data_IF_556083428409
#
_entry.id   IF_556083428409
#
_cell.length_a   1.000
_cell.length_b   1.000
_cell.length_c   1.000
_cell.angle_alpha   90.00
_cell.angle_beta   90.00
_cell.angle_gamma   90.00
#
_symmetry.space_group_name_H-M   'P 1'
#
loop_
_entity.id
_entity.type
_entity.pdbx_description
1 polymer ?
#
# COMPACT_ATOMS: atom_id res chain seq x y z
N UNK A 1 -7.46 -0.52 7.22
CA UNK A 1 -7.68 0.85 6.24
C UNK A 1 -7.18 0.75 4.87
N UNK A 2 -7.38 1.05 3.95
CA UNK A 2 -7.00 0.41 2.59
C UNK A 2 -6.51 2.18 2.33
N UNK A 3 -5.43 2.61 1.94
CA UNK A 3 -4.91 3.99 1.36
C UNK A 3 -5.58 4.32 -0.10
N UNK A 4 -6.08 5.41 -0.43
CA UNK A 4 -5.85 5.65 -1.68
C UNK A 4 -5.02 5.81 -2.76
N UNK A 5 -5.45 5.21 -3.63
CA UNK A 5 -4.05 5.03 -5.03
C UNK A 5 -3.10 6.39 -4.91
N UNK A 6 -3.75 7.52 -4.80
CA UNK A 6 -3.45 9.35 -5.27
C UNK A 6 -2.70 9.57 -3.46
N UNK A 7 -3.00 9.18 -2.58
CA UNK A 7 -2.27 9.47 -1.18
C UNK A 7 -1.20 8.60 -1.05
N UNK A 8 -1.09 7.30 -1.59
CA UNK A 8 0.37 6.49 -1.51
C UNK A 8 1.18 6.81 -3.11
N UNK A 9 1.16 7.57 -4.17
CA UNK A 9 1.76 8.11 -5.15
C UNK A 9 2.82 9.65 -4.31
N UNK A 10 1.49 10.35 -3.85
CA UNK A 10 1.79 11.71 -2.77
C UNK A 10 2.81 11.29 -1.96
N UNK A 11 2.82 9.88 -1.33
CA UNK A 11 4.03 9.83 -0.38
C UNK A 11 5.28 9.34 -0.87
N UNK A 12 5.22 8.36 -2.22
CA UNK A 12 6.34 8.01 -2.59
C UNK A 12 6.95 9.38 -3.79
N UNK A 13 5.83 10.02 -3.90
CA UNK A 13 6.93 11.32 -4.92
C UNK A 13 7.71 12.42 -4.31
N UNK A 14 6.97 12.33 -2.83
CA UNK A 14 7.96 13.53 -1.26
C UNK A 14 9.43 12.42 -1.46
N UNK A 15 9.26 11.32 -1.13
CA UNK A 15 10.59 10.62 -1.28
C UNK A 15 11.29 10.48 -2.49
N UNK A 16 11.09 10.46 -3.39
CA UNK A 16 11.58 10.64 -4.46
C UNK A 16 12.04 12.27 -4.83
N UNK A 17 11.64 12.88 -4.51
CA UNK A 17 11.76 14.51 -4.11
C UNK A 17 12.81 14.54 -2.99
N UNK A 18 13.04 13.84 -2.69
CA UNK A 18 14.76 13.49 -1.09
C UNK A 18 14.10 13.64 0.21
N UNK A 19 13.09 13.55 0.33
CA UNK A 19 11.97 13.49 1.61
C UNK A 19 12.63 12.20 2.38
N UNK A 20 13.20 12.28 3.81
CA UNK A 20 13.32 11.29 4.65
C UNK A 20 11.98 10.85 4.78
N UNK A 21 12.04 9.34 4.81
CA UNK A 21 11.16 8.13 5.33
C UNK A 21 10.45 8.67 6.36
N UNK A 22 11.35 8.85 7.38
CA UNK A 22 10.79 9.45 8.85
C UNK A 22 10.09 10.70 9.23
N UNK A 23 10.48 11.98 7.95
CA UNK A 23 9.77 12.90 7.87
C UNK A 23 7.99 12.24 7.01
N UNK A 24 8.28 12.00 6.61
CA UNK A 24 7.27 11.47 5.47
C UNK A 24 6.32 10.90 6.23
N UNK A 25 6.81 9.73 7.50
CA UNK A 25 5.72 9.49 8.39
C UNK A 25 5.20 10.09 9.13
N UNK A 26 6.00 11.14 9.60
CA UNK A 26 5.06 12.73 10.70
C UNK A 26 4.41 13.38 9.39
N UNK A 27 4.69 13.75 8.27
CA UNK A 27 3.73 14.63 7.51
C UNK A 27 2.77 13.97 7.03
N UNK A 28 2.69 12.85 6.33
CA UNK A 28 1.24 12.15 6.27
C UNK A 28 0.80 11.45 7.76
N UNK A 29 1.00 11.41 8.80
CA UNK A 29 0.69 10.62 9.83
C UNK A 29 0.54 9.13 9.62
N UNK A 30 1.76 8.44 8.91
CA UNK A 30 1.62 7.15 8.28
C UNK A 30 2.40 6.40 9.28
N UNK A 31 2.77 5.20 9.83
CA UNK A 31 3.67 4.23 10.52
C UNK A 31 4.59 4.03 8.70
N UNK A 32 5.75 4.20 9.25
CA UNK A 32 7.12 3.42 8.25
C UNK A 32 6.67 2.15 7.52
N UNK A 33 6.67 1.64 8.91
CA UNK A 33 6.38 0.06 7.86
C UNK A 33 5.76 -0.10 6.79
N UNK A 34 4.07 0.68 6.67
CA UNK A 34 3.58 1.03 5.55
C UNK A 34 4.29 1.68 4.27
N UNK A 35 5.14 2.21 4.76
CA UNK A 35 5.92 3.16 3.63
C UNK A 35 7.10 2.61 3.19
N UNK A 36 7.68 1.38 3.71
CA UNK A 36 8.31 0.41 3.23
C UNK A 36 7.77 -0.87 2.45
N UNK A 37 6.84 -1.03 2.77
CA UNK A 37 5.98 -2.26 2.04
C UNK A 37 5.18 -1.18 0.61
N UNK A 38 5.54 -0.23 0.64
CA UNK A 38 5.28 0.66 -0.80
C UNK A 38 6.21 0.94 -1.76
N UNK A 39 7.72 1.31 -0.81
CA UNK A 39 8.64 1.19 -1.94
C UNK A 39 8.73 -0.28 -2.29
N UNK A 40 8.91 -1.29 -1.65
CA UNK A 40 9.15 -2.83 -1.75
C UNK A 40 8.06 -3.04 -2.83
N UNK A 41 7.17 -2.44 -3.20
CA UNK A 41 6.39 -3.21 -4.15
C UNK A 41 6.65 -2.43 -5.77
N UNK A 42 6.75 -3.11 -6.73
CA UNK A 42 6.68 -2.97 -7.91
C UNK A 42 5.24 -2.05 -8.43
N UNK A 43 4.54 -2.07 -7.96
CA UNK A 43 2.98 -1.28 -8.08
C UNK A 43 2.17 -1.08 -6.52
N UNK A 44 1.96 -0.18 -7.18
CA UNK A 44 1.06 0.39 -6.11
C UNK A 44 -0.76 0.73 -5.96
N UNK A 45 -0.91 -0.12 -6.50
CA UNK A 45 -2.59 -0.82 -6.92
C UNK A 45 -2.81 -1.59 -5.55
N UNK A 46 -4.07 -1.55 -5.65
CA UNK A 46 -4.63 -2.51 -4.62
C UNK A 46 -4.75 -4.38 -5.34
N UNK A 47 -4.67 -4.92 -4.12
CA UNK A 47 -4.56 -6.47 -4.27
C UNK A 47 -5.75 -7.01 -5.07
N UNK A 48 -6.17 -7.69 -5.79
CA UNK A 48 -7.74 -7.68 -5.99
C UNK A 48 -7.89 -8.83 -6.23
N UNK A 49 -8.34 -9.41 -4.92
CA UNK A 49 -8.57 -10.89 -4.81
C UNK A 49 -9.89 -10.74 -5.42
N UNK A 50 -9.93 -12.04 -6.63
CA UNK A 50 -11.34 -12.15 -7.15
C UNK A 50 -12.18 -13.43 -6.30
N UNK A 51 -11.11 -14.11 -6.26
CA UNK A 51 -11.93 -15.49 -5.35
C UNK A 51 -10.47 -15.27 -4.44
N UNK A 52 -11.40 -15.92 -2.76
CA UNK A 52 -10.34 -16.39 -2.04
C UNK A 52 -11.04 -17.89 -1.64
N UNK A 53 -9.74 -18.64 -1.45
CA UNK A 53 -10.10 -19.48 -1.09
C UNK A 53 -10.33 -20.05 -0.06
N UNK A 54 -11.60 -20.80 0.41
CA UNK A 54 -12.29 -21.04 1.67
C UNK A 54 -12.82 -22.62 1.67
N UNK A 55 -12.90 -22.75 3.15
CA UNK A 55 -13.46 -24.16 3.42
C UNK A 55 -13.51 -25.34 2.18
N UNK A 56 -15.35 -24.36 2.32
CA UNK A 56 -16.28 -24.92 1.35
C UNK A 56 -15.94 -24.52 -0.09
N UNK A 57 -16.01 -25.68 -0.76
CA UNK A 57 -15.50 -25.58 -2.42
C UNK A 57 -16.49 -25.06 -3.32
N UNK A 58 -16.31 -24.08 -3.96
CA UNK A 58 -17.16 -23.22 -4.84
C UNK A 58 -17.68 -23.80 -5.86
N UNK A 59 -16.71 -25.03 -6.51
CA UNK A 59 -17.48 -25.68 -7.45
C UNK A 59 -18.28 -26.77 -6.99
N UNK A 60 -18.57 -27.41 -6.31
CA UNK A 60 -19.55 -28.13 -5.77
C UNK A 60 -20.61 -27.65 -5.18
N UNK A 61 -20.98 -26.38 -5.81
CA UNK A 61 -22.49 -26.08 -5.68
C UNK A 61 -23.24 -25.72 -6.82
#
# INVERSE_FOLDING_TARGET
MPYSLDFRKKVINYIEKGGKITEAAKVFGIGRATIYKWLNRSELKANKVERRQRKLDWKAL
#
